data_IF_105714805860
#
_entry.id   IF_105714805860
#
_cell.length_a   1.000
_cell.length_b   1.000
_cell.length_c   1.000
_cell.angle_alpha   90.00
_cell.angle_beta   90.00
_cell.angle_gamma   90.00
#
_symmetry.space_group_name_H-M   'P 1'
#
loop_
_entity.id
_entity.type
_entity.pdbx_description
1 polymer ?
#
# COMPACT_ATOMS: atom_id res chain seq x y z
N UNK A 1 6.71 5.87 44.40
CA UNK A 1 7.13 4.94 42.79
C UNK A 1 7.61 6.04 41.91
N UNK A 2 8.53 6.09 41.22
CA UNK A 2 8.70 6.88 40.32
C UNK A 2 8.02 6.48 38.87
N UNK A 3 7.11 7.25 38.27
CA UNK A 3 6.72 6.20 36.83
C UNK A 3 7.89 6.44 36.11
N UNK A 4 8.02 5.55 35.43
CA UNK A 4 8.67 4.76 34.17
C UNK A 4 8.00 6.17 33.11
N UNK A 5 8.59 7.17 32.51
CA UNK A 5 8.32 7.34 31.33
C UNK A 5 8.26 6.78 30.13
N UNK A 6 7.86 5.67 29.81
CA UNK A 6 8.10 4.82 28.70
C UNK A 6 7.97 4.99 27.27
N UNK A 7 7.25 6.63 27.17
CA UNK A 7 7.32 6.57 26.08
C UNK A 7 8.63 7.61 25.85
N UNK A 8 8.77 8.80 26.87
CA UNK A 8 10.28 9.29 26.52
C UNK A 8 11.55 8.07 26.19
N UNK A 9 11.29 7.37 27.37
CA UNK A 9 12.61 6.44 27.10
C UNK A 9 12.48 5.24 25.34
N UNK A 10 11.19 5.08 25.12
CA UNK A 10 11.30 4.42 23.65
C UNK A 10 11.90 5.57 22.43
N UNK A 11 11.61 6.94 22.80
CA UNK A 11 11.85 8.45 21.92
C UNK A 11 13.48 8.38 22.18
N UNK A 12 13.87 8.16 23.26
CA UNK A 12 15.22 8.69 23.71
C UNK A 12 16.34 7.11 22.64
N UNK A 13 15.78 5.78 22.78
CA UNK A 13 15.84 5.05 21.69
C UNK A 13 16.24 5.05 20.45
N UNK A 14 15.19 5.85 19.81
CA UNK A 14 15.34 6.43 18.39
C UNK A 14 16.60 7.37 17.95
N UNK A 15 16.60 8.08 18.84
CA UNK A 15 18.01 8.66 18.92
C UNK A 15 19.59 7.34 18.49
N UNK A 16 19.60 6.49 18.86
CA UNK A 16 20.56 5.99 17.76
C UNK A 16 20.09 5.38 16.88
N UNK A 17 19.11 5.63 16.19
CA UNK A 17 18.85 6.03 14.96
C UNK A 17 19.82 6.40 13.75
N UNK A 18 20.09 6.09 12.93
CA UNK A 18 20.13 7.22 11.50
C UNK A 18 20.39 8.51 11.35
N UNK A 19 20.89 9.03 11.21
CA UNK A 19 20.92 10.51 11.47
C UNK A 19 19.44 11.07 10.39
N UNK A 20 19.26 10.02 9.17
CA UNK A 20 18.01 10.16 8.03
C UNK A 20 17.37 9.51 8.70
N UNK A 21 16.70 8.64 9.73
CA UNK A 21 15.80 8.17 10.24
C UNK A 21 14.83 9.02 10.33
N UNK A 22 13.33 9.05 10.19
CA UNK A 22 13.02 9.97 10.85
C UNK A 22 12.24 9.55 12.26
N UNK A 23 12.22 10.27 13.18
CA UNK A 23 12.04 10.33 14.72
C UNK A 23 10.86 10.55 15.25
N UNK A 24 9.99 9.98 15.91
CA UNK A 24 8.60 10.32 16.01
C UNK A 24 8.76 11.42 17.64
N UNK A 25 9.64 11.55 17.69
CA UNK A 25 10.13 12.83 18.82
C UNK A 25 9.91 14.13 17.64
N UNK A 26 10.38 13.98 16.30
CA UNK A 26 10.08 15.20 15.74
C UNK A 26 8.98 15.38 15.02
N UNK A 27 8.46 14.40 14.55
CA UNK A 27 6.64 14.65 14.03
C UNK A 27 6.41 15.71 13.55
N UNK A 28 5.86 15.68 12.60
CA UNK A 28 4.91 17.30 12.52
C UNK A 28 3.42 16.96 12.44
N UNK A 29 3.30 16.06 13.30
CA UNK A 29 2.25 15.92 13.83
C UNK A 29 0.77 15.04 13.28
N UNK A 30 -0.30 15.29 13.83
CA UNK A 30 -1.90 14.81 13.24
C UNK A 30 -2.33 16.19 12.62
N UNK A 31 -3.44 15.91 11.98
CA UNK A 31 -4.36 16.59 11.30
C UNK A 31 -5.26 17.32 12.47
N UNK A 32 -5.78 16.53 13.77
CA UNK A 32 -6.34 16.78 14.23
C UNK A 32 -5.64 16.92 15.41
N UNK A 33 -4.89 17.72 16.43
CA UNK A 33 -4.80 17.89 17.59
C UNK A 33 -4.86 16.72 18.77
N UNK A 34 -3.85 15.77 19.39
CA UNK A 34 -4.65 14.74 19.93
C UNK A 34 -3.31 14.47 21.47
N UNK A 35 -3.87 14.34 22.67
CA UNK A 35 -3.10 14.22 23.53
C UNK A 35 -1.97 13.05 22.99
N UNK A 36 -0.63 12.79 23.09
CA UNK A 36 0.70 11.86 23.30
C UNK A 36 -0.18 11.23 24.08
N UNK A 37 0.52 9.65 23.42
CA UNK A 37 -0.37 8.35 24.37
C UNK A 37 1.02 8.50 25.17
N UNK A 38 0.85 7.77 26.91
CA UNK A 38 1.66 7.81 27.81
C UNK A 38 2.60 6.69 27.70
N UNK A 39 2.59 5.70 26.69
CA UNK A 39 3.54 4.60 26.54
C UNK A 39 4.03 4.74 24.93
N UNK A 40 2.95 4.98 23.97
CA UNK A 40 3.60 4.45 22.62
C UNK A 40 4.24 5.71 21.91
N UNK A 41 4.78 5.65 20.98
CA UNK A 41 5.22 6.76 20.07
C UNK A 41 4.04 7.01 18.83
N UNK A 42 4.77 7.91 18.51
CA UNK A 42 3.13 8.24 17.48
C UNK A 42 3.01 7.40 16.08
N UNK A 43 4.18 7.08 15.58
CA UNK A 43 3.90 6.12 14.51
C UNK A 43 3.34 4.78 15.15
N UNK A 44 3.64 4.42 16.49
CA UNK A 44 2.93 3.17 17.39
C UNK A 44 1.84 3.20 17.27
N UNK A 45 1.41 4.48 17.52
CA UNK A 45 -0.31 4.41 17.23
C UNK A 45 -0.98 4.23 16.64
N UNK A 46 -0.41 4.86 15.29
CA UNK A 46 -0.65 4.90 13.74
C UNK A 46 -0.99 3.12 13.43
N UNK A 47 0.53 2.29 13.56
CA UNK A 47 0.34 1.50 13.27
C UNK A 47 -0.67 0.24 13.99
N UNK A 48 -1.06 0.67 15.38
CA UNK A 48 -2.17 -0.02 15.70
C UNK A 48 -3.55 0.59 15.71
N UNK A 49 -3.59 1.87 15.18
CA UNK A 49 -4.91 2.42 14.19
C UNK A 49 -5.41 1.40 13.32
N UNK A 50 -4.14 1.15 12.42
CA UNK A 50 -4.54 0.71 10.93
C UNK A 50 -4.58 -0.84 11.41
N UNK A 51 -3.98 -1.20 11.79
CA UNK A 51 -4.49 -2.62 12.16
C UNK A 51 -5.57 -2.98 12.98
N UNK A 52 -6.55 -2.23 13.57
CA UNK A 52 -7.63 -2.50 13.95
C UNK A 52 -8.85 -2.03 13.09
N UNK A 53 -8.39 -0.91 12.24
CA UNK A 53 -9.48 -0.51 11.22
C UNK A 53 -10.07 -1.20 10.64
N UNK A 54 -11.60 -0.92 10.16
CA UNK A 54 -12.63 -2.15 9.51
C UNK A 54 -11.94 -2.10 7.91
N UNK A 55 -11.22 -1.32 7.44
CA UNK A 55 -10.49 -1.28 6.10
C UNK A 55 -9.69 -2.57 5.98
N UNK A 56 -8.88 -2.77 6.78
CA UNK A 56 -7.78 -2.98 7.31
C UNK A 56 -7.77 -4.44 7.26
N UNK A 57 -9.19 -5.06 7.68
CA UNK A 57 -9.60 -6.42 8.03
C UNK A 57 -10.31 -7.21 6.67
N UNK A 58 -10.80 -5.86 5.82
CA UNK A 58 -11.27 -6.42 4.60
C UNK A 58 -10.29 -6.80 3.44
N UNK A 59 -9.19 -6.47 3.39
CA UNK A 59 -7.91 -6.83 2.86
C UNK A 59 -7.79 -8.27 2.84
N UNK A 60 -8.19 -9.07 3.84
CA UNK A 60 -8.56 -10.42 4.10
C UNK A 60 -9.12 -10.94 2.74
N UNK A 61 -10.39 -10.05 2.70
CA UNK A 61 -11.42 -10.87 1.23
C UNK A 61 -11.08 -9.67 -0.14
N UNK A 62 -10.06 -9.10 -0.04
CA UNK A 62 -10.06 -8.90 -1.16
C UNK A 62 -8.67 -9.48 -2.14
N UNK A 63 -8.89 -9.55 -3.43
CA UNK A 63 -8.02 -10.39 -3.97
C UNK A 63 -7.11 -9.21 -4.43
N UNK A 64 -5.90 -9.80 -4.89
CA UNK A 64 -4.26 -9.34 -5.17
C UNK A 64 -4.39 -8.99 -6.94
N UNK A 65 -4.49 -9.93 -7.70
CA UNK A 65 -4.52 -10.12 -8.93
C UNK A 65 -5.01 -11.50 -9.95
N UNK A 66 -5.31 -12.40 -9.13
CA UNK A 66 -6.45 -13.45 -9.96
C UNK A 66 -7.84 -13.25 -9.10
N UNK A 67 -8.90 -13.05 -9.88
CA UNK A 67 -10.46 -12.79 -9.75
C UNK A 67 -10.94 -14.38 -9.16
N UNK A 68 -11.04 -14.36 -7.80
CA UNK A 68 -11.94 -15.76 -7.20
C UNK A 68 -11.42 -16.98 -7.33
N UNK A 69 -9.81 -17.03 -7.47
CA UNK A 69 -9.45 -18.32 -7.81
C UNK A 69 -9.81 -19.19 -6.64
N UNK A 70 -9.85 -20.65 -7.65
CA UNK A 70 -9.83 -22.14 -7.00
C UNK A 70 -8.68 -22.46 -6.12
N UNK A 71 -8.38 -22.35 -4.59
CA UNK A 71 -7.70 -22.87 -4.19
C UNK A 71 -6.83 -21.55 -2.95
N UNK A 72 -6.51 -22.10 -1.45
CA UNK A 72 -6.81 -21.68 -0.41
C UNK A 72 -5.34 -20.80 -0.26
N UNK A 73 -4.31 -21.08 -1.55
CA UNK A 73 -2.76 -20.70 -1.21
C UNK A 73 -2.70 -19.25 -2.24
N UNK A 74 -3.98 -18.85 -3.11
CA UNK A 74 -3.93 -17.56 -3.55
C UNK A 74 -3.01 -16.14 -2.62
N UNK A 75 -2.67 -15.18 -2.98
CA UNK A 75 -2.80 -14.08 -2.15
C UNK A 75 -3.73 -13.05 -2.42
N UNK A 76 -4.13 -13.20 -1.30
CA UNK A 76 -4.69 -12.04 -0.62
C UNK A 76 -4.21 -10.41 -0.13
N UNK A 77 -4.86 -9.14 -0.74
CA UNK A 77 -4.71 -8.07 -0.39
C UNK A 77 -3.63 -8.13 1.07
N UNK A 78 -4.29 -8.90 1.99
CA UNK A 78 -3.66 -8.81 3.45
C UNK A 78 -2.08 -9.74 3.44
N UNK A 79 -2.22 -10.99 3.00
CA UNK A 79 -1.26 -11.77 2.54
C UNK A 79 0.45 -10.83 1.90
N UNK A 80 -0.09 -9.89 0.80
CA UNK A 80 0.51 -8.95 0.45
C UNK A 80 1.47 -7.98 1.50
N UNK A 81 0.09 -7.18 1.87
CA UNK A 81 0.68 -6.50 2.81
C UNK A 81 1.41 -7.04 3.95
N UNK A 82 1.73 -7.70 4.49
CA UNK A 82 1.56 -8.52 5.07
C UNK A 82 3.83 -8.69 5.04
N UNK A 83 3.70 -9.09 3.85
CA UNK A 83 5.25 -9.42 2.44
C UNK A 83 5.72 -8.14 2.54
N UNK A 84 5.26 -7.28 2.37
CA UNK A 84 5.31 -5.57 2.07
C UNK A 84 6.20 -5.15 3.08
N UNK A 85 5.26 -5.20 4.62
CA UNK A 85 5.68 -4.87 5.76
C UNK A 85 7.06 -5.80 6.02
N UNK A 86 7.09 -6.80 5.59
CA UNK A 86 8.14 -8.11 6.50
C UNK A 86 9.70 -7.67 5.46
N UNK A 87 9.10 -7.06 4.28
CA UNK A 87 10.49 -7.19 3.67
C UNK A 87 10.67 -5.41 3.64
N UNK A 88 9.85 -4.36 4.00
CA UNK A 88 10.09 -3.07 4.37
C UNK A 88 10.79 -3.11 5.88
N UNK A 89 10.76 -3.37 6.54
CA UNK A 89 11.29 -3.63 7.90
C UNK A 89 12.38 -4.13 8.26
N UNK A 90 12.41 -4.88 7.07
CA UNK A 90 14.22 -5.70 6.88
C UNK A 90 15.03 -4.39 6.67
N UNK A 91 14.27 -3.90 5.23
CA UNK A 91 15.45 -2.86 4.64
C UNK A 91 15.54 -1.98 5.56
N UNK A 92 14.45 -1.47 6.31
CA UNK A 92 14.81 -0.44 7.26
C UNK A 92 15.21 -0.66 8.60
N UNK A 93 15.42 -1.95 9.00
CA UNK A 93 16.47 -2.25 10.20
C UNK A 93 17.80 -2.22 9.46
N UNK A 94 18.31 -2.85 8.61
CA UNK A 94 19.40 -2.74 7.98
C UNK A 94 20.12 -1.35 7.52
N UNK A 95 19.14 -0.40 7.48
CA UNK A 95 19.69 1.09 7.14
C UNK A 95 19.63 1.66 8.37
N UNK A 96 18.98 0.93 9.48
CA UNK A 96 18.76 1.71 11.24
C UNK A 96 17.89 3.00 10.89
N UNK A 97 17.01 3.01 10.43
CA UNK A 97 15.85 3.19 10.18
C UNK A 97 14.89 2.86 11.34
N UNK A 98 13.54 4.21 11.18
CA UNK A 98 12.67 4.18 11.87
C UNK A 98 11.65 2.60 11.43
N UNK A 99 11.43 1.59 12.15
CA UNK A 99 10.74 0.21 12.11
C UNK A 99 9.35 0.93 12.22
N UNK A 100 8.43 1.48 13.11
CA UNK A 100 7.88 1.40 13.29
C UNK A 100 6.66 2.39 12.75
N UNK A 101 7.33 3.24 11.88
CA UNK A 101 6.67 4.09 10.43
C UNK A 101 7.04 3.73 9.19
N UNK A 102 7.49 2.69 9.03
CA UNK A 102 7.77 1.74 8.08
C UNK A 102 6.76 0.71 7.84
N UNK A 103 6.67 0.65 9.26
CA UNK A 103 5.56 -0.71 8.89
C UNK A 103 4.28 0.07 9.25
N UNK A 104 4.23 1.05 9.93
CA UNK A 104 2.63 2.06 9.47
C UNK A 104 2.50 2.05 7.96
N UNK A 105 3.27 2.59 7.35
CA UNK A 105 3.17 3.34 6.27
C UNK A 105 2.85 1.95 5.21
N UNK A 106 3.18 0.59 5.63
CA UNK A 106 3.47 -0.54 4.83
C UNK A 106 1.85 -1.40 4.98
N UNK A 107 1.51 -0.97 6.27
CA UNK A 107 0.54 -1.92 6.77
C UNK A 107 -0.81 -0.96 5.97
N UNK A 108 -0.80 0.35 5.70
CA UNK A 108 -2.22 1.47 5.45
C UNK A 108 -1.67 1.66 3.94
N UNK A 109 -0.83 1.30 3.27
CA UNK A 109 -0.48 1.50 1.36
C UNK A 109 -1.84 1.21 0.69
N UNK A 110 -2.61 0.30 1.37
CA UNK A 110 -3.33 -0.84 0.36
C UNK A 110 -4.83 -0.76 0.91
N UNK A 111 -4.98 0.24 1.62
CA UNK A 111 -6.64 0.23 2.49
C UNK A 111 -7.64 0.97 1.75
N UNK A 112 -6.91 1.46 0.32
CA UNK A 112 -8.02 2.52 -0.31
C UNK A 112 -8.56 1.20 -1.71
N UNK A 113 -8.02 -0.18 -1.78
CA UNK A 113 -8.37 -0.84 -3.15
C UNK A 113 -9.42 -1.18 -3.15
N UNK A 114 -10.14 -1.27 -4.32
CA UNK A 114 -11.25 -1.86 -4.76
C UNK A 114 -11.61 -3.16 -4.77
N UNK A 115 -12.95 -3.87 -4.89
CA UNK A 115 -12.79 -5.59 -4.97
C UNK A 115 -12.20 -5.59 -5.91
N UNK A 116 -11.93 -7.05 -6.48
CA UNK A 116 -10.92 -7.32 -7.71
C UNK A 116 -9.96 -6.44 -8.41
N UNK A 117 -9.15 -6.17 -7.06
CA UNK A 117 -7.95 -5.54 -7.66
C UNK A 117 -7.71 -4.41 -8.87
N UNK A 118 -6.84 -4.44 -9.52
CA UNK A 118 -6.89 -3.94 -10.44
C UNK A 118 -7.91 -3.00 -11.98
N UNK A 119 -8.55 -4.27 -11.94
CA UNK A 119 -9.98 -4.40 -12.15
C UNK A 119 -11.21 -3.33 -12.38
N UNK A 120 -10.94 -2.89 -10.91
CA UNK A 120 -12.18 -2.44 -9.99
C UNK A 120 -11.44 -0.91 -9.78
N UNK A 121 -10.21 -0.90 -9.73
CA UNK A 121 -9.40 0.70 -10.02
C UNK A 121 -10.07 0.97 -11.34
N UNK A 122 -9.60 0.12 -12.52
CA UNK A 122 -9.52 0.56 -13.92
C UNK A 122 -11.26 1.29 -14.41
N UNK A 123 -12.02 0.44 -13.42
CA UNK A 123 -13.85 0.89 -13.85
C UNK A 123 -14.42 2.08 -12.72
N UNK A 124 -13.53 2.27 -11.48
CA UNK A 124 -13.78 3.52 -10.83
C UNK A 124 -13.54 4.55 -11.76
N UNK A 125 -12.02 4.25 -12.03
CA UNK A 125 -11.71 5.78 -12.88
C UNK A 125 -11.91 6.09 -14.07
N UNK A 126 -12.80 5.32 -14.88
CA UNK A 126 -14.07 5.47 -15.86
C UNK A 126 -15.19 5.99 -15.52
N UNK A 127 -15.18 5.82 -14.13
CA UNK A 127 -16.71 5.91 -14.06
C UNK A 127 -17.12 6.93 -12.97
N UNK A 128 -15.80 7.42 -12.41
CA UNK A 128 -16.00 8.74 -11.36
C UNK A 128 -15.20 10.05 -12.13
N UNK A 129 -15.91 11.26 -12.11
CA UNK A 129 -15.86 12.13 -12.90
C UNK A 129 -13.86 12.86 -12.61
N UNK A 130 -13.58 12.75 -11.70
CA UNK A 130 -12.12 12.99 -11.34
C UNK A 130 -11.56 11.99 -11.02
N UNK A 131 -12.04 10.32 -11.44
CA UNK A 131 -10.49 9.26 -11.47
C UNK A 131 -10.67 8.82 -10.39
N UNK A 132 -9.92 7.39 -10.34
CA UNK A 132 -10.12 6.43 -9.11
C UNK A 132 -8.51 6.31 -9.20
N UNK A 133 -7.95 6.28 -7.75
CA UNK A 133 -6.66 5.55 -7.53
C UNK A 133 -6.76 4.97 -6.02
N UNK A 134 -5.81 3.65 -5.91
CA UNK A 134 -6.10 2.99 -4.66
C UNK A 134 -5.23 3.67 -3.80
N UNK A 135 -4.03 4.79 -4.00
CA UNK A 135 -3.19 5.53 -2.84
C UNK A 135 -4.02 6.41 -2.76
N UNK A 136 -5.04 7.30 -3.11
CA UNK A 136 -5.58 8.44 -2.68
C UNK A 136 -6.77 8.12 -2.32
N UNK A 137 -7.25 6.89 -2.44
CA UNK A 137 -8.47 6.30 -1.62
C UNK A 137 -7.68 5.93 -0.20
N UNK A 138 -6.42 5.15 -0.33
CA UNK A 138 -6.20 4.59 1.06
C UNK A 138 -5.91 5.67 2.02
N UNK A 139 -5.56 7.22 1.19
CA UNK A 139 -5.74 8.47 2.51
C UNK A 139 -6.86 8.87 3.15
N UNK A 140 -8.08 8.95 1.79
CA UNK A 140 -9.11 9.06 2.27
C UNK A 140 -9.80 7.90 3.29
N UNK A 141 -9.55 6.97 3.04
CA UNK A 141 -10.12 5.86 4.11
C UNK A 141 -9.44 6.36 5.71
N UNK A 142 -8.25 6.84 5.61
CA UNK A 142 -7.27 6.83 6.70
C UNK A 142 -7.62 8.68 7.29
N UNK A 143 -8.31 9.38 6.63
CA UNK A 143 -8.33 10.79 6.98
C UNK A 143 -10.18 10.88 7.31
N UNK A 144 -10.78 10.03 6.83
CA UNK A 144 -12.42 10.32 6.41
C UNK A 144 -13.38 9.41 6.34
N UNK A 145 -12.84 8.06 5.95
CA UNK A 145 -14.13 7.45 5.80
C UNK A 145 -14.05 6.08 7.13
N UNK A 146 -12.87 6.05 7.74
CA UNK A 146 -12.93 5.35 8.96
C UNK A 146 -13.19 5.41 10.11
N UNK A 147 -13.96 5.25 11.55
CA UNK A 147 -14.53 5.33 12.37
C UNK A 147 -15.68 6.00 12.29
N UNK A 148 -16.21 5.49 11.35
CA UNK A 148 -17.95 6.44 11.09
C UNK A 148 -17.80 7.90 10.41
N UNK A 149 -16.62 8.27 9.60
CA UNK A 149 -16.35 9.68 8.94
C UNK A 149 -15.34 10.13 9.93
N UNK A 150 -15.07 9.86 10.73
CA UNK A 150 -14.00 10.50 11.74
C UNK A 150 -12.25 10.45 11.79
N UNK A 151 -11.80 9.34 10.20
CA UNK A 151 -11.12 8.60 9.72
C UNK A 151 -9.73 8.08 11.16
N UNK A 152 -9.12 7.44 10.83
CA UNK A 152 -8.14 7.21 12.02
C UNK A 152 -7.24 8.60 12.57
N UNK A 153 -6.86 9.68 11.93
CA UNK A 153 -6.11 10.98 12.43
C UNK A 153 -4.10 10.36 12.50
N UNK A 154 -4.11 9.73 11.39
CA UNK A 154 -3.04 9.72 11.53
C UNK A 154 -1.40 10.43 11.24
N UNK A 155 -0.31 10.15 11.46
CA UNK A 155 0.68 11.43 11.41
C UNK A 155 1.02 11.83 10.07
N UNK A 156 1.53 12.84 9.72
CA UNK A 156 1.91 13.22 8.29
C UNK A 156 2.69 12.21 7.51
N UNK A 157 3.63 11.90 8.25
CA UNK A 157 4.46 10.94 7.79
C UNK A 157 4.03 9.83 6.95
N UNK A 158 2.98 9.01 7.70
CA UNK A 158 2.53 7.74 7.68
C UNK A 158 1.46 8.10 6.61
N UNK A 159 0.88 9.21 6.17
CA UNK A 159 -0.28 9.77 5.21
C UNK A 159 0.48 9.73 3.97
N UNK A 160 1.90 10.60 4.16
CA UNK A 160 2.78 11.15 2.81
C UNK A 160 3.19 9.70 2.50
N UNK A 161 4.12 8.83 3.66
CA UNK A 161 3.98 7.71 2.46
C UNK A 161 2.99 6.70 1.65
N UNK A 162 1.75 6.33 2.91
CA UNK A 162 0.35 5.96 1.69
C UNK A 162 0.20 6.87 0.70
N UNK A 163 0.48 8.19 0.44
CA UNK A 163 0.25 8.89 -0.68
C UNK A 163 0.90 8.34 -2.04
N UNK A 164 2.45 8.08 -1.33
CA UNK A 164 2.95 8.17 -2.50
C UNK A 164 4.00 7.65 -3.00
N UNK A 165 3.28 5.83 -2.00
CA UNK A 165 3.96 4.31 -2.34
C UNK A 165 3.48 3.99 -3.77
N UNK A 166 2.46 4.43 -4.71
CA UNK A 166 1.93 3.86 -5.72
C UNK A 166 2.68 4.29 -7.07
N UNK A 167 3.02 3.81 -7.76
CA UNK A 167 3.93 3.87 -9.35
C UNK A 167 2.95 4.17 -10.54
N UNK A 168 3.66 4.60 -11.76
CA UNK A 168 3.44 4.74 -13.29
C UNK A 168 4.01 3.17 -13.68
N UNK A 169 3.00 2.49 -14.51
CA UNK A 169 3.18 1.40 -15.12
C UNK A 169 4.82 1.12 -16.24
N UNK A 170 5.02 2.41 -16.42
CA UNK A 170 6.13 1.80 -17.09
C UNK A 170 8.15 2.08 -16.36
N UNK A 171 8.28 2.14 -15.27
CA UNK A 171 9.72 1.70 -14.50
C UNK A 171 8.99 1.84 -12.61
N UNK A 172 9.80 1.43 -12.14
CA UNK A 172 9.55 1.42 -10.83
C UNK A 172 10.16 3.05 -10.28
N UNK A 173 11.12 3.45 -10.94
CA UNK A 173 11.48 4.88 -10.48
C UNK A 173 10.79 5.69 -11.36
N UNK A 174 9.23 4.97 -12.25
CA UNK A 174 8.49 6.15 -12.90
C UNK A 174 7.94 7.20 -11.92
N UNK A 175 7.64 8.31 -12.45
CA UNK A 175 7.03 9.35 -11.72
C UNK A 175 5.89 9.21 -11.74
N UNK A 176 5.46 8.59 -10.88
CA UNK A 176 3.64 8.58 -10.57
C UNK A 176 3.54 9.68 -9.62
N UNK A 177 3.95 9.88 -8.43
CA UNK A 177 3.20 10.35 -7.39
C UNK A 177 4.31 10.83 -6.34
N UNK A 178 5.34 11.67 -6.77
CA UNK A 178 6.44 11.95 -6.74
C UNK A 178 7.41 10.80 -5.25
N UNK A 179 8.16 11.53 -4.49
CA UNK A 179 9.11 10.60 -3.71
C UNK A 179 8.45 11.07 -2.37
N UNK A 180 8.36 10.43 -1.29
CA UNK A 180 7.78 9.81 0.15
C UNK A 180 8.86 11.16 0.62
N UNK A 181 8.53 11.98 1.50
CA UNK A 181 9.26 13.36 2.63
C UNK A 181 10.58 12.61 3.26
N UNK A 182 10.07 11.01 3.86
CA UNK A 182 10.93 10.33 4.39
C UNK A 182 11.61 8.94 3.95
N UNK A 183 12.82 8.46 4.18
CA UNK A 183 13.71 7.05 3.75
C UNK A 183 12.45 5.86 4.08
N UNK A 184 12.01 6.23 4.92
CA UNK A 184 11.09 4.85 5.86
C UNK A 184 9.87 4.75 4.38
N UNK A 185 9.08 6.14 4.09
CA UNK A 185 8.06 6.03 3.29
C UNK A 185 8.97 5.48 1.80
N UNK A 186 10.00 5.93 1.00
CA UNK A 186 10.81 4.99 -0.19
C UNK A 186 11.08 3.82 -0.34
N UNK A 187 11.33 3.43 0.89
CA UNK A 187 11.04 1.72 1.45
C UNK A 187 10.15 1.31 1.32
N UNK A 188 8.96 1.75 1.67
CA UNK A 188 7.66 1.02 1.80
C UNK A 188 7.29 0.76 -0.13
N UNK A 189 7.75 2.15 -0.91
CA UNK A 189 7.65 1.93 -2.45
C UNK A 189 8.75 0.82 -3.11
N UNK A 190 9.81 0.45 -2.72
CA UNK A 190 10.50 -0.16 -3.19
C UNK A 190 9.75 -1.77 -2.62
N UNK A 191 9.85 -2.02 -1.46
CA UNK A 191 9.44 -3.20 -0.96
C UNK A 191 7.74 -3.95 -1.30
N UNK A 192 7.22 -2.90 -1.51
CA UNK A 192 5.86 -2.91 -2.47
C UNK A 192 6.08 -3.88 -3.93
N UNK A 193 7.25 -3.43 -4.54
CA UNK A 193 7.29 -3.71 -5.98
C UNK A 193 8.28 -4.81 -5.93
N UNK A 194 8.99 -5.59 -5.33
CA UNK A 194 9.56 -6.85 -4.43
C UNK A 194 8.79 -7.13 -4.07
N UNK A 195 7.70 -7.17 -3.04
CA UNK A 195 6.97 -8.09 -2.88
C UNK A 195 5.54 -8.79 -3.85
N UNK A 196 5.23 -7.84 -4.86
CA UNK A 196 4.41 -7.77 -5.88
C UNK A 196 4.98 -8.46 -6.76
N UNK A 197 5.90 -8.73 -7.66
CA UNK A 197 7.03 -9.69 -8.72
C UNK A 197 6.81 -10.76 -8.16
N UNK A 198 7.22 -11.01 -7.07
CA UNK A 198 7.41 -12.41 -6.69
C UNK A 198 6.14 -12.94 -6.40
N UNK A 199 5.32 -12.65 -5.69
CA UNK A 199 3.99 -13.08 -5.41
C UNK A 199 3.00 -13.47 -6.74
N UNK A 200 3.63 -12.76 -8.01
CA UNK A 200 2.62 -12.37 -9.05
C UNK A 200 3.27 -14.00 -9.82
N UNK A 201 4.43 -14.35 -9.82
CA UNK A 201 5.26 -14.87 -10.20
C UNK A 201 4.78 -16.56 -9.71
N UNK A 202 4.85 -16.27 -8.31
CA UNK A 202 4.52 -17.63 -7.84
C UNK A 202 2.74 -17.91 -7.85
N UNK A 203 1.77 -17.53 -7.51
CA UNK A 203 0.43 -17.26 -8.46
C UNK A 203 0.05 -17.81 -9.63
N UNK A 204 0.92 -16.44 -10.71
CA UNK A 204 0.91 -17.28 -11.91
C UNK A 204 1.50 -18.51 -12.50
N UNK A 205 2.34 -19.56 -11.48
CA UNK A 205 2.94 -20.16 -11.62
C UNK A 205 1.71 -21.30 -11.12
N UNK A 206 1.24 -20.81 -9.99
CA UNK A 206 0.03 -22.06 -9.10
C UNK A 206 -1.10 -22.29 -10.02
N UNK A 207 -1.47 -20.96 -10.75
CA UNK A 207 -2.49 -20.89 -12.05
C UNK A 207 -2.53 -21.20 -13.11
N UNK A 208 -0.82 -22.48 -13.19
CA UNK A 208 -0.38 -22.81 -14.32
C UNK A 208 -0.46 -22.14 -15.67
N UNK A 209 -0.69 -20.18 -15.40
CA UNK A 209 0.08 -19.64 -16.40
C UNK A 209 1.28 -19.76 -16.74
N UNK A 210 2.00 -19.65 -15.89
CA UNK A 210 3.47 -19.65 -16.19
C UNK A 210 3.94 -21.13 -15.71
N UNK A 211 5.52 -20.98 -16.25
CA UNK A 211 6.52 -22.33 -15.46
C UNK A 211 7.98 -21.76 -15.05
N UNK A 212 8.78 -22.17 -14.10
CA UNK A 212 9.83 -21.42 -13.55
C UNK A 212 10.92 -21.24 -14.81
N UNK A 213 10.65 -22.31 -15.70
CA UNK A 213 11.16 -21.92 -17.71
C UNK A 213 10.91 -20.91 -18.21
N UNK A 214 9.68 -20.35 -17.80
CA UNK A 214 9.11 -19.37 -18.71
C UNK A 214 9.64 -17.94 -18.35
N UNK A 215 10.36 -17.76 -17.52
CA UNK A 215 10.67 -16.21 -16.87
C UNK A 215 12.18 -15.99 -17.78
N UNK A 216 12.43 -14.85 -18.01
CA UNK A 216 13.46 -14.32 -18.74
C UNK A 216 14.69 -14.87 -18.24
N UNK A 217 15.37 -15.36 -18.84
CA UNK A 217 16.82 -15.90 -18.55
C UNK A 217 17.54 -14.86 -17.83
N UNK A 218 17.77 -14.22 -18.51
CA UNK A 218 18.26 -12.62 -18.31
C UNK A 218 18.33 -11.83 -16.97
N UNK A 219 17.03 -11.78 -16.43
CA UNK A 219 16.26 -11.34 -15.36
C UNK A 219 16.84 -12.59 -14.09
N UNK A 220 16.80 -13.55 -14.35
CA UNK A 220 16.69 -14.45 -13.63
C UNK A 220 18.16 -15.19 -12.88
N UNK A 221 19.15 -14.85 -14.05
CA UNK A 221 20.53 -14.79 -13.84
C UNK A 221 20.64 -13.96 -12.66
N UNK A 222 20.28 -12.96 -12.99
CA UNK A 222 20.95 -11.60 -11.76
C UNK A 222 19.84 -11.21 -10.88
N UNK A 223 18.98 -11.92 -10.22
CA UNK A 223 17.84 -12.06 -9.60
C UNK A 223 17.88 -13.16 -8.67
N UNK A 224 17.81 -14.55 -9.43
CA UNK A 224 17.91 -15.58 -9.24
C UNK A 224 16.57 -16.33 -9.54
N UNK A 225 16.80 -17.87 -9.05
CA UNK A 225 15.77 -18.72 -9.63
C UNK A 225 14.75 -19.04 -9.19
N UNK A 226 14.66 -19.48 -7.20
CA UNK A 226 13.79 -19.44 -6.75
C UNK A 226 13.19 -17.91 -5.91
N UNK A 227 11.49 -18.14 -5.10
CA UNK A 227 10.96 -16.79 -4.99
C UNK A 227 12.03 -16.06 -3.74
N UNK A 228 12.74 -17.03 -2.95
CA UNK A 228 13.50 -16.21 -1.55
C UNK A 228 15.16 -15.93 -2.46
N UNK A 229 15.46 -16.41 -3.39
CA UNK A 229 16.51 -16.06 -4.10
C UNK A 229 16.24 -14.23 -4.51
N UNK A 230 15.17 -14.44 -5.42
CA UNK A 230 14.72 -13.23 -5.87
C UNK A 230 14.43 -12.00 -4.70
N UNK A 231 13.77 -12.13 -3.55
CA UNK A 231 13.98 -11.41 -2.87
C UNK A 231 15.18 -11.06 -1.77
N UNK A 232 15.98 -11.86 -1.72
CA UNK A 232 17.14 -12.06 -0.83
C UNK A 232 17.95 -10.76 -1.66
N UNK A 233 18.03 -11.18 -2.99
CA UNK A 233 19.23 -10.35 -4.13
C UNK A 233 18.73 -9.12 -4.24
N UNK A 234 17.59 -8.83 -4.07
CA UNK A 234 16.91 -7.51 -4.50
C UNK A 234 16.98 -6.91 -3.18
N UNK A 235 16.34 -7.49 -2.07
CA UNK A 235 16.77 -6.24 -0.14
C UNK A 235 18.04 -6.41 -0.41
N UNK A 236 19.29 -7.09 -0.60
CA UNK A 236 20.46 -6.93 -0.33
C UNK A 236 21.37 -5.68 -1.30
N UNK A 237 20.45 -5.65 -2.64
CA UNK A 237 21.23 -4.88 -3.28
C UNK A 237 20.49 -3.28 -2.94
N UNK A 238 19.21 -3.38 -2.65
CA UNK A 238 18.48 -1.89 -2.12
C UNK A 238 19.46 -1.42 -0.68
N UNK A 239 19.71 -2.00 -0.24
CA UNK A 239 20.38 -2.06 1.24
C UNK A 239 21.85 -1.10 1.14
N UNK A 240 23.05 -2.05 -0.06
CA UNK A 240 23.56 -2.12 -0.64
C UNK A 240 24.17 -0.61 -0.76
N UNK A 241 23.22 0.05 -1.94
CA UNK A 241 23.60 0.39 -3.09
C UNK A 241 22.59 1.89 -2.46
N UNK A 242 21.96 1.33 -1.43
CA UNK A 242 21.47 2.93 -0.48
C UNK A 242 22.89 3.23 0.72
N UNK A 243 22.73 2.35 1.22
CA UNK A 243 24.05 2.58 2.29
C UNK A 243 25.55 3.23 1.56
N UNK A 244 25.83 2.89 0.33
CA UNK A 244 26.91 3.41 -0.01
C UNK A 244 26.21 5.32 -0.34
N UNK A 245 24.88 5.02 -0.57
CA UNK A 245 25.04 6.45 -1.38
C UNK A 245 24.60 7.53 0.46
N UNK A 246 24.47 6.48 1.75
CA UNK A 246 24.18 7.55 2.90
C UNK A 246 25.78 7.58 3.49
N UNK A 247 26.65 7.07 3.24
CA UNK A 247 28.23 7.00 3.76
C UNK A 247 28.96 8.40 3.51
N UNK A 248 28.52 8.62 1.83
CA UNK A 248 28.58 10.22 1.55
C UNK A 248 28.58 11.34 2.80
N UNK A 249 27.16 11.48 3.06
CA UNK A 249 26.69 11.90 4.58
C UNK A 249 27.23 12.07 5.75
N UNK A 250 27.80 11.22 6.03
CA UNK A 250 28.54 10.62 8.13
C UNK A 250 29.37 11.12 8.08
N UNK A 251 29.59 12.23 8.52
CA UNK A 251 30.67 12.58 10.04
C UNK A 251 29.57 13.15 11.25
N UNK A 252 30.02 12.29 12.18
CA UNK A 252 30.06 12.77 13.31
C UNK A 252 29.12 12.27 14.47
N UNK A 253 28.65 11.71 15.41
CA UNK A 253 28.21 11.16 16.30
C UNK A 253 27.93 11.97 17.89
N UNK A 254 26.77 12.79 17.44
CA UNK A 254 25.89 13.24 18.19
C UNK A 254 25.18 14.63 17.83
N UNK A 255 23.85 14.69 17.39
CA UNK A 255 23.39 15.39 16.44
C UNK A 255 22.56 16.60 17.80
N UNK A 256 22.75 18.05 17.62
CA UNK A 256 21.93 18.61 18.12
C UNK A 256 20.53 18.59 17.34
N UNK A 257 19.63 18.68 17.76
CA UNK A 257 18.28 18.94 17.16
C UNK A 257 18.05 19.86 15.69
N UNK A 258 19.34 20.80 15.87
CA UNK A 258 19.14 21.30 14.62
C UNK A 258 19.94 20.67 13.61
N UNK A 259 20.69 20.04 13.76
CA UNK A 259 21.29 19.19 12.55
C UNK A 259 20.59 17.93 12.42
N UNK A 260 19.67 17.37 13.04
CA UNK A 260 18.83 16.73 12.70
C UNK A 260 17.61 17.22 11.59
N UNK A 261 17.22 18.68 11.84
CA UNK A 261 16.01 19.01 11.27
C UNK A 261 17.26 19.51 9.72
N UNK A 262 18.00 20.21 9.64
CA UNK A 262 18.45 20.24 8.29
C UNK A 262 18.80 18.54 7.51
N UNK A 263 19.43 17.55 7.97
CA UNK A 263 19.14 16.19 7.32
C UNK A 263 17.79 16.00 6.86
N UNK A 264 16.55 16.10 7.69
CA UNK A 264 15.44 15.61 7.29
C UNK A 264 14.97 16.86 6.23
N UNK A 265 15.41 18.06 6.43
CA UNK A 265 14.50 18.69 5.50
C UNK A 265 15.07 18.46 4.23
N UNK A 266 16.88 18.46 3.81
CA UNK A 266 17.16 17.54 2.95
C UNK A 266 16.85 16.51 1.95
N UNK A 267 16.71 15.83 2.71
CA UNK A 267 15.37 14.45 2.39
C UNK A 267 14.54 14.72 1.69
N UNK A 268 13.87 15.50 2.02
CA UNK A 268 12.41 16.33 1.86
C UNK A 268 12.67 17.01 0.78
N UNK A 269 13.16 17.89 0.51
CA UNK A 269 14.01 18.93 -0.76
C UNK A 269 14.44 18.11 -1.69
N UNK A 270 15.24 16.86 -1.53
CA UNK A 270 15.54 15.70 -2.45
C UNK A 270 14.00 14.82 -2.84
N UNK A 271 13.18 14.71 -2.11
CA UNK A 271 11.91 13.81 -2.64
C UNK A 271 10.86 15.04 -3.03
N UNK A 272 11.22 16.80 -3.20
CA UNK A 272 10.11 17.07 -3.48
C UNK A 272 10.71 17.68 -5.12
N UNK A 273 12.14 16.98 -5.07
CA UNK A 273 13.16 17.40 -6.66
C UNK A 273 12.79 16.27 -7.48
N UNK A 274 11.45 14.55 -6.72
CA UNK A 274 11.64 14.08 -7.80
C UNK A 274 12.85 12.83 -7.63
N UNK A 275 13.73 13.27 -6.35
CA UNK A 275 14.93 12.47 -6.59
C UNK A 275 14.82 11.44 -5.24
N UNK A 276 14.51 9.85 -5.42
CA UNK A 276 14.54 9.44 -4.46
C UNK A 276 16.05 8.76 -3.84
N UNK A 277 16.21 8.67 -2.68
CA UNK A 277 17.36 8.44 -2.35
C UNK A 277 18.00 6.58 -2.22
N UNK A 278 16.23 6.25 -1.83
CA UNK A 278 16.22 4.34 -1.79
C UNK A 278 16.31 4.22 -3.31
N UNK A 279 16.97 3.89 -3.71
CA UNK A 279 17.21 3.40 -5.01
C UNK A 279 17.78 1.50 -5.32
N UNK A 280 17.48 0.47 -6.35
CA UNK A 280 18.36 -0.70 -6.87
C UNK A 280 19.32 0.24 -7.59
N UNK A 281 20.47 -0.91 -7.34
CA UNK A 281 21.10 -0.32 -8.96
C UNK A 281 20.92 -1.24 -9.76
N UNK A 282 21.41 0.09 -11.34
CA UNK A 282 20.85 -0.44 -11.97
C UNK A 282 20.86 -1.66 -13.19
N UNK A 283 21.40 -2.71 -12.45
CA UNK A 283 21.66 -4.03 -12.83
C UNK A 283 20.02 -4.78 -12.01
N UNK A 284 20.26 -4.65 -11.06
CA UNK A 284 19.16 -4.95 -10.50
C UNK A 284 18.06 -4.43 -11.12
N UNK A 285 17.60 -2.89 -11.35
CA UNK A 285 16.20 -2.47 -11.77
C UNK A 285 16.25 -2.69 -12.89
N UNK A 286 17.11 -2.89 -13.88
CA UNK A 286 16.68 -3.54 -14.82
C UNK A 286 16.82 -4.69 -14.74
N UNK A 287 16.56 -6.00 -14.57
CA UNK A 287 16.17 -6.88 -14.76
C UNK A 287 14.52 -7.29 -14.10
N UNK A 288 14.79 -6.22 -12.75
CA UNK A 288 12.79 -6.29 -12.26
C UNK A 288 12.10 -5.38 -13.30
N UNK A 289 12.51 -4.31 -14.05
CA UNK A 289 12.00 -4.14 -14.96
C UNK A 289 11.20 -4.50 -16.09
N UNK A 290 13.07 -5.49 -16.62
CA UNK A 290 11.96 -6.51 -17.31
C UNK A 290 11.31 -7.88 -16.76
N UNK A 291 11.43 -8.30 -15.57
CA UNK A 291 10.11 -9.27 -15.20
C UNK A 291 9.11 -8.13 -15.21
N UNK A 292 8.67 -7.19 -15.16
CA UNK A 292 7.40 -6.89 -14.66
C UNK A 292 6.71 -7.04 -15.89
N UNK A 293 8.03 -6.69 -17.41
CA UNK A 293 7.16 -6.16 -18.54
C UNK A 293 6.72 -7.80 -18.66
N UNK A 294 7.65 -8.82 -18.58
CA UNK A 294 7.28 -9.80 -18.97
C UNK A 294 5.92 -10.74 -18.04
N UNK A 295 5.79 -10.17 -16.95
CA UNK A 295 4.53 -10.04 -15.71
C UNK A 295 3.37 -9.78 -17.00
N UNK A 296 3.55 -8.01 -17.28
CA UNK A 296 2.80 -7.68 -17.97
C UNK A 296 2.13 -8.29 -18.96
N UNK A 297 2.91 -9.10 -20.07
CA UNK A 297 2.73 -9.62 -21.32
C UNK A 297 1.87 -10.83 -21.15
N UNK A 298 2.39 -11.73 -19.71
CA UNK A 298 2.06 -13.10 -19.85
C UNK A 298 0.79 -13.50 -19.00
N UNK A 299 0.81 -12.27 -18.16
CA UNK A 299 -0.21 -12.40 -16.59
C UNK A 299 -1.03 -11.52 -16.86
N UNK A 300 -0.92 -10.97 -16.62
CA UNK A 300 -1.94 -9.50 -16.91
C UNK A 300 -2.67 -9.41 -18.05
N UNK A 301 -1.50 -9.57 -19.21
CA UNK A 301 -2.55 -9.99 -20.84
C UNK A 301 -2.87 -10.92 -20.64
N UNK A 302 -2.41 -12.07 -20.77
CA UNK A 302 -3.41 -13.76 -20.72
C UNK A 302 -4.20 -14.46 -19.66
N UNK A 303 -3.68 -13.73 -18.14
CA UNK A 303 -4.06 -14.48 -17.03
C UNK A 303 -5.74 -13.79 -16.64
N UNK A 304 -5.76 -12.57 -17.05
CA UNK A 304 -7.30 -11.83 -17.09
C UNK A 304 -7.69 -13.19 -18.28
N UNK A 305 -8.30 -14.18 -17.69
CA UNK A 305 -9.46 -14.84 -18.12
C UNK A 305 -11.14 -13.45 -18.82
N UNK A 306 -10.43 -13.22 -20.21
CA UNK A 306 -11.26 -11.96 -20.38
C UNK A 306 -12.65 -11.99 -20.04
N UNK A 307 -13.17 -13.60 -20.12
CA UNK A 307 -15.08 -13.44 -19.25
C UNK A 307 -15.04 -13.30 -18.02
N UNK A 308 -13.66 -13.64 -17.30
CA UNK A 308 -14.50 -13.36 -15.58
C UNK A 308 -14.11 -11.72 -14.90
N UNK A 309 -12.70 -11.23 -15.75
CA UNK A 309 -12.53 -9.62 -15.47
C UNK A 309 -13.97 -9.37 -16.51
N UNK A 310 -14.56 -9.60 -17.53
CA UNK A 310 -15.24 -8.77 -17.74
C UNK A 310 -16.78 -8.83 -17.20
N UNK A 311 -16.84 -9.88 -16.51
CA UNK A 311 -18.47 -9.90 -15.58
C UNK A 311 -17.68 -9.18 -14.47
N UNK A 312 -16.53 -9.05 -14.17
CA UNK A 312 -16.10 -8.19 -12.54
C UNK A 312 -16.50 -6.98 -12.95
N UNK A 313 -15.77 -6.40 -14.10
CA UNK A 313 -16.33 -4.62 -14.47
C UNK A 313 -17.78 -4.75 -14.64
N UNK A 314 -18.52 -5.77 -15.19
CA UNK A 314 -20.25 -5.21 -15.61
C UNK A 314 -20.24 -5.04 -14.41
N UNK A 315 -19.98 -6.00 -13.41
CA UNK A 315 -21.01 -5.93 -12.06
C UNK A 315 -20.55 -4.83 -11.25
N UNK A 316 -18.98 -4.22 -11.46
CA UNK A 316 -19.19 -3.02 -10.77
C UNK A 316 -19.59 -1.87 -11.26
N UNK A 317 -19.62 -1.71 -12.50
CA UNK A 317 -20.66 -0.66 -13.17
C UNK A 317 -21.92 -0.39 -13.06
N UNK A 318 -22.47 -1.61 -12.88
CA UNK A 318 -23.77 -2.12 -12.59
C UNK A 318 -24.42 -1.73 -10.86
N UNK A 319 -22.94 -1.74 -9.94
CA UNK A 319 -23.58 -1.36 -8.82
C UNK A 319 -23.12 -0.19 -8.76
N UNK A 320 -22.29 0.85 -9.52
CA UNK A 320 -21.85 1.97 -10.13
C UNK A 320 -22.94 3.15 -10.07
N UNK A 321 -23.42 2.47 -11.08
CA UNK A 321 -24.82 3.58 -11.64
C UNK A 321 -26.02 3.24 -10.82
N UNK A 322 -26.01 2.14 -10.07
CA UNK A 322 -27.04 2.06 -9.08
C UNK A 322 -27.74 2.14 -8.01
N UNK A 323 -26.14 2.41 -7.08
CA UNK A 323 -26.15 3.41 -6.29
C UNK A 323 -26.18 4.93 -6.04
N UNK A 324 -25.35 5.74 -7.60
CA UNK A 324 -25.91 6.66 -8.15
C UNK A 324 -27.17 7.73 -8.47
N UNK A 325 -27.94 6.21 -9.04
CA UNK A 325 -29.28 6.53 -9.63
C UNK A 325 -30.50 6.35 -8.26
N UNK A 326 -29.98 5.98 -7.37
CA UNK A 326 -30.04 5.56 -6.00
C UNK A 326 -29.72 5.63 -5.16
N UNK A 327 -29.37 7.43 -4.73
CA UNK A 327 -28.34 7.99 -3.50
C UNK A 327 -28.92 7.66 -1.89
N UNK A 328 -30.21 6.93 -1.99
CA UNK A 328 -31.08 6.46 -0.73
C UNK A 328 -30.88 5.79 -0.12
N UNK A 329 -30.06 4.65 -1.00
CA UNK A 329 -29.91 2.92 -0.46
C UNK A 329 -28.37 2.86 -0.20
N UNK A 330 -27.65 4.20 -0.18
CA UNK A 330 -26.38 4.04 0.17
C UNK A 330 -26.24 4.05 1.77
N UNK A 331 -25.05 3.50 2.21
CA UNK A 331 -25.27 3.53 4.17
C UNK A 331 -25.32 4.72 4.71
N UNK A 332 -26.19 4.61 5.72
CA UNK A 332 -26.87 5.91 6.17
C UNK A 332 -25.16 6.67 6.71
N UNK A 333 -24.46 5.83 7.58
CA UNK A 333 -22.78 6.18 7.82
C UNK A 333 -22.27 7.63 6.60
N UNK A 334 -22.87 7.13 5.35
CA UNK A 334 -22.00 7.54 4.07
C UNK A 334 -23.06 8.79 3.92
N UNK A 335 -24.41 9.03 3.90
CA UNK A 335 -25.26 10.03 3.58
C UNK A 335 -25.43 10.71 4.67
N UNK A 336 -24.93 10.91 5.71
CA UNK A 336 -25.25 11.46 7.19
C UNK A 336 -23.71 11.99 7.41
N UNK A 337 -23.06 11.51 6.22
CA UNK A 337 -21.56 12.58 6.98
C UNK A 337 -21.47 13.53 6.31
N UNK A 338 -21.20 14.97 7.48
CA UNK A 338 -21.19 16.14 7.39
C UNK A 338 -20.20 16.76 6.12
N UNK A 339 -20.07 15.94 5.25
CA UNK A 339 -19.07 16.12 4.03
C UNK A 339 -19.86 16.83 2.86
N UNK A 340 -19.83 17.82 2.26
CA UNK A 340 -20.64 18.22 1.32
C UNK A 340 -19.63 17.52 -0.01
N UNK A 341 -19.93 16.61 -0.08
CA UNK A 341 -19.39 15.24 -1.33
C UNK A 341 -20.60 15.01 -2.43
N UNK A 342 -19.80 14.54 -3.44
CA UNK A 342 -20.75 14.63 -4.93
C UNK A 342 -21.58 13.08 -4.41
N UNK A 343 -22.52 12.55 -4.77
CA UNK A 343 -23.13 11.51 -5.09
C UNK A 343 -21.70 10.10 -5.61
N UNK A 344 -21.26 10.84 -6.93
CA UNK A 344 -20.75 10.18 -7.25
C UNK A 344 -19.31 9.78 -6.00
N UNK A 345 -19.19 10.80 -6.22
CA UNK A 345 -17.67 10.07 -4.81
C UNK A 345 -18.35 9.22 -3.93
N UNK A 346 -19.69 9.59 -2.73
CA UNK A 346 -20.38 8.70 -1.86
C UNK A 346 -20.26 7.23 -2.59
N UNK A 347 -20.83 7.32 -3.75
CA UNK A 347 -21.02 5.89 -4.51
C UNK A 347 -19.12 5.43 -4.74
N UNK A 348 -18.35 5.83 -4.90
CA UNK A 348 -17.21 5.55 -4.97
C UNK A 348 -16.35 5.25 -3.98
N UNK A 349 -17.04 6.01 -2.55
CA UNK A 349 -16.31 5.42 -1.73
C UNK A 349 -16.86 3.81 -1.14
N UNK A 350 -18.20 3.97 -1.12
CA UNK A 350 -18.79 2.62 -1.13
C UNK A 350 -18.39 1.42 -1.52
N UNK A 351 -18.44 1.93 -3.71
CA UNK A 351 -18.25 0.61 -3.97
C UNK A 351 -16.63 -0.13 -3.85
N UNK A 352 -15.69 1.00 -3.80
CA UNK A 352 -14.06 0.32 -3.45
C UNK A 352 -13.90 0.46 -1.79
N UNK A 353 -14.78 0.49 -0.97
CA UNK A 353 -15.13 -0.09 0.33
C UNK A 353 -15.60 -1.76 0.64
N UNK A 354 -15.88 -2.02 -0.63
CA UNK A 354 -16.55 -3.25 -0.31
C UNK A 354 -15.19 -4.45 -0.48
N UNK A 355 -15.70 -5.60 -0.26
CA UNK A 355 -14.93 -7.22 -0.31
C UNK A 355 -15.67 -7.50 -1.63
N UNK A 356 -14.90 -8.39 -2.36
CA UNK A 356 -15.18 -9.35 -3.50
C UNK A 356 -16.24 -10.02 -3.45
N UNK A 357 -16.40 -10.94 -2.25
CA UNK A 357 -17.96 -11.17 -1.70
C UNK A 357 -18.50 -10.56 -1.41
N UNK A 358 -18.89 -9.64 -0.91
CA UNK A 358 -19.77 -8.16 -0.60
C UNK A 358 -20.06 -7.80 -1.73
N UNK A 359 -19.21 -7.14 -2.69
CA UNK A 359 -19.06 -7.02 -3.68
C UNK A 359 -20.53 -7.77 -5.01
N UNK A 360 -20.12 -9.27 -4.88
CA UNK A 360 -21.22 -10.65 -5.32
C UNK A 360 -22.17 -10.55 -5.15
N UNK A 361 -22.54 -10.86 -3.32
CA UNK A 361 -23.57 -11.18 -2.77
C UNK A 361 -24.52 -9.78 -3.06
N UNK A 362 -23.69 -7.89 -2.91
CA UNK A 362 -25.03 -7.00 -3.31
C UNK A 362 -25.50 -7.26 -4.63
N UNK A 363 -24.58 -7.50 -5.81
CA UNK A 363 -25.37 -7.70 -6.79
C UNK A 363 -26.42 -8.74 -7.36
N UNK A 364 -25.94 -9.96 -7.10
CA UNK A 364 -26.67 -11.19 -6.87
C UNK A 364 -28.31 -10.79 -5.87
N UNK A 365 -28.12 -10.15 -4.90
CA UNK A 365 -29.35 -9.17 -4.39
C UNK A 365 -30.12 -8.35 -5.19
N UNK A 366 -29.74 -7.51 -6.08
CA UNK A 366 -29.91 -6.50 -6.33
C UNK A 366 -30.66 -6.80 -8.11
N UNK A 367 -29.99 -7.81 -9.00
CA UNK A 367 -30.02 -8.36 -9.96
C UNK A 367 -30.44 -10.00 -10.28
N UNK A 368 -30.23 -11.07 -9.33
CA UNK A 368 -30.59 -12.07 -9.87
C UNK A 368 -32.29 -12.02 -8.66
N UNK A 369 -32.80 -12.84 -9.60
CA UNK A 369 -34.38 -13.17 -8.85
C UNK A 369 -34.20 -14.08 -7.54
N UNK A 370 -34.82 -13.38 -6.43
CA UNK A 370 -34.66 -14.92 -5.20
C UNK A 370 -35.91 -15.84 -5.79
N UNK A 371 -35.64 -16.98 -6.07
CA UNK A 371 -36.22 -18.14 -6.33
C UNK A 371 -37.15 -18.46 -4.73
N UNK A 372 -37.87 -18.42 -5.11
CA UNK A 372 -39.07 -18.64 -3.68
C UNK A 372 -39.64 -20.22 -4.34
N UNK A 373 -39.14 -20.95 -3.35
CA UNK A 373 -39.85 -22.72 -3.70
C UNK A 373 -41.15 -22.04 -3.19
N UNK A 374 -41.88 -21.89 -3.68
CA UNK A 374 -43.59 -21.85 -3.51
C UNK A 374 -44.11 -23.98 -3.39
N UNK A 375 -43.26 -24.09 -2.43
CA UNK A 375 -43.65 -25.18 -1.91
C UNK A 375 -43.13 -25.28 -0.43
N UNK A 376 -44.41 -25.14 0.71
CA UNK A 376 -44.19 -24.66 1.98
C UNK A 376 -45.68 -24.69 1.74
#
# INVERSE_FOLDING_TARGET
MMRVDIRARIEDGEERLSPLAAKSRYTRGRLLPEEPSPMRTDFQRDRDRVVHSKAFRRLKHKTQVFISPLGDHFVTRLTHTLEVAQIARSIARALNLNEDLTEAIALAHDLGHTPFGHVGEDVLDEMHPGGFRHNEQSLRVVDILEKDGAGLNLTSEVRDGILKHSKIRASISAEAWGVAATLEGQIVKIADSIAYINHDIGDAIRAGVLSNQSLPVSSVRVLGHKHSDRINTMVCDVIDHSFEQSKASESSPRQSADKYAECYEQIAASAAQNRPLITMSPAILAAVDELREFLFQKVYSAAMAEQESAKAKELLRLLYRHFRDRPEQLPTELRSSRRDESVERMVCDYVSGMTDRYALQVFEDLYLPRLRTAWG
#
